data_IF_884349498869
#
_entry.id   IF_884349498869
#
_cell.length_a   1.000
_cell.length_b   1.000
_cell.length_c   1.000
_cell.angle_alpha   90.00
_cell.angle_beta   90.00
_cell.angle_gamma   90.00
#
_symmetry.space_group_name_H-M   'P 1'
#
loop_
_entity.id
_entity.type
_entity.pdbx_description
1 polymer ?
#
# COMPACT_ATOMS: atom_id res chain seq x y z
N UNK A 1 -10.61 0.17 -11.90
CA UNK A 1 -9.50 0.08 -13.19
C UNK A 1 -8.67 -1.02 -12.57
N UNK A 2 -7.92 -1.96 -13.28
CA UNK A 2 -7.02 -2.91 -12.61
C UNK A 2 -5.63 -2.33 -13.88
N UNK A 3 -4.39 -2.17 -12.99
CA UNK A 3 -3.29 -1.90 -14.06
C UNK A 3 -2.33 -3.05 -13.11
N UNK A 4 -1.49 -2.97 -14.29
CA UNK A 4 0.12 -3.62 -13.62
C UNK A 4 0.75 -2.77 -13.29
N UNK A 5 1.66 -2.83 -13.46
CA UNK A 5 2.93 -2.24 -12.87
C UNK A 5 3.52 -1.28 -13.60
N UNK A 6 4.28 0.08 -13.64
CA UNK A 6 4.29 1.01 -14.16
C UNK A 6 5.78 1.36 -13.45
N UNK A 7 6.37 1.86 -14.15
CA UNK A 7 7.82 2.81 -13.90
C UNK A 7 8.23 4.11 -14.79
N UNK A 8 8.45 5.14 -13.81
CA UNK A 8 9.01 6.14 -14.58
C UNK A 8 10.32 6.43 -14.28
N UNK A 9 10.69 6.57 -15.35
CA UNK A 9 12.28 6.99 -15.38
C UNK A 9 12.60 8.32 -14.72
N UNK A 10 13.52 8.63 -14.25
CA UNK A 10 14.42 9.94 -13.80
C UNK A 10 15.24 10.99 -14.44
N UNK A 11 14.78 10.56 -16.19
CA UNK A 11 15.06 11.79 -16.94
C UNK A 11 14.66 12.85 -17.13
N UNK A 12 14.88 14.10 -17.71
CA UNK A 12 14.24 15.21 -17.82
C UNK A 12 13.32 15.08 -18.80
N UNK A 13 13.47 14.38 -19.77
CA UNK A 13 12.23 13.71 -21.28
C UNK A 13 11.26 12.96 -20.59
N UNK A 14 11.17 12.30 -19.76
CA UNK A 14 10.04 11.44 -19.50
C UNK A 14 9.11 12.32 -18.89
N UNK A 15 7.74 11.60 -19.68
CA UNK A 15 6.46 12.18 -18.87
C UNK A 15 6.40 12.26 -17.40
N UNK A 16 5.71 12.73 -16.66
CA UNK A 16 5.30 12.68 -15.65
C UNK A 16 4.33 11.13 -15.11
N UNK A 17 4.51 10.70 -13.75
CA UNK A 17 3.89 9.63 -13.54
C UNK A 17 2.71 9.23 -13.76
N UNK A 18 2.22 8.49 -15.06
CA UNK A 18 0.93 7.64 -14.96
C UNK A 18 0.31 7.42 -14.04
N UNK A 19 0.71 7.00 -12.95
CA UNK A 19 -0.11 6.12 -11.44
C UNK A 19 -0.12 7.91 -10.93
N UNK A 20 0.49 8.65 -10.96
CA UNK A 20 0.65 9.62 -10.10
C UNK A 20 -0.95 10.61 -10.44
N UNK A 21 -0.66 10.95 -12.03
CA UNK A 21 -1.75 11.58 -12.66
C UNK A 21 -2.86 10.64 -12.79
N UNK A 22 -2.91 9.79 -12.76
CA UNK A 22 -4.63 8.82 -12.54
C UNK A 22 -5.26 9.26 -11.48
N UNK A 23 -4.32 8.90 -10.03
CA UNK A 23 -4.19 9.38 -8.77
C UNK A 23 -5.04 10.58 -8.91
N UNK A 24 -4.39 11.54 -9.57
CA UNK A 24 -5.35 13.30 -9.40
C UNK A 24 -6.27 13.60 -10.25
N UNK A 25 -6.36 12.60 -11.68
CA UNK A 25 -7.22 12.81 -12.70
C UNK A 25 -8.54 12.11 -11.92
N UNK A 26 -8.88 11.06 -11.06
CA UNK A 26 -9.85 10.69 -11.10
C UNK A 26 -10.26 10.66 -9.26
N UNK A 27 -9.18 11.65 -8.80
CA UNK A 27 -9.38 12.01 -7.42
C UNK A 27 -9.39 11.02 -6.49
N UNK A 28 -8.15 9.54 -6.17
CA UNK A 28 -8.23 8.77 -5.65
C UNK A 28 -7.12 9.08 -4.75
N UNK A 29 -7.72 9.46 -3.52
CA UNK A 29 -7.48 10.10 -2.23
C UNK A 29 -6.42 9.02 -1.30
N UNK A 30 -6.90 7.73 -1.35
CA UNK A 30 -6.10 6.91 -0.35
C UNK A 30 -5.46 5.86 -1.03
N UNK A 31 -4.42 5.69 -1.07
CA UNK A 31 -3.79 4.84 -1.86
C UNK A 31 -3.15 3.37 -0.27
N UNK A 32 -3.97 2.43 -0.16
CA UNK A 32 -3.76 1.23 0.99
C UNK A 32 -2.82 0.09 0.07
N UNK A 33 -2.71 0.04 1.34
CA UNK A 33 -1.64 -1.41 1.12
C UNK A 33 -1.56 -2.06 2.26
N UNK A 34 -2.25 -3.39 2.53
CA UNK A 34 -1.68 -4.43 3.34
C UNK A 34 -0.59 -4.65 3.48
N UNK A 35 0.14 -4.61 5.09
CA UNK A 35 1.45 -5.37 4.97
C UNK A 35 0.92 -6.50 5.82
N UNK A 36 0.82 -7.82 5.25
CA UNK A 36 0.65 -9.19 6.19
C UNK A 36 1.23 -10.58 5.17
N UNK A 37 2.55 -11.11 6.37
CA UNK A 37 3.01 -11.77 6.34
C UNK A 37 2.08 -12.92 5.51
N UNK A 38 3.07 -13.80 4.24
CA UNK A 38 1.82 -15.16 4.20
C UNK A 38 1.88 -16.07 5.11
N UNK A 39 1.43 -16.97 5.39
CA UNK A 39 1.95 -18.47 5.34
C UNK A 39 2.81 -19.15 5.38
N UNK A 40 3.90 -19.90 6.01
CA UNK A 40 4.78 -20.38 5.85
C UNK A 40 5.98 -19.79 5.23
N UNK A 41 5.77 -18.09 4.92
CA UNK A 41 6.57 -17.00 4.72
C UNK A 41 7.04 -16.53 5.65
N UNK A 42 7.23 -16.15 6.36
CA UNK A 42 7.84 -15.50 7.85
C UNK A 42 8.80 -14.56 7.09
N UNK A 43 8.58 -13.24 7.55
CA UNK A 43 9.53 -12.21 7.04
C UNK A 43 10.61 -12.13 8.01
N UNK A 44 11.25 -11.29 7.27
CA UNK A 44 13.02 -11.32 8.54
C UNK A 44 12.80 -10.75 9.60
N UNK A 45 11.99 -10.10 10.11
CA UNK A 45 11.37 -10.06 11.48
C UNK A 45 10.50 -10.37 11.88
N UNK A 46 9.58 -11.39 11.72
CA UNK A 46 8.45 -12.52 12.03
C UNK A 46 7.20 -11.62 11.66
N UNK A 47 6.19 -12.44 11.53
CA UNK A 47 4.93 -12.39 11.23
C UNK A 47 4.48 -10.83 11.73
N UNK A 48 4.27 -9.89 10.87
CA UNK A 48 3.07 -8.65 10.63
C UNK A 48 1.92 -9.05 10.08
N UNK A 49 0.36 -8.24 10.26
CA UNK A 49 -0.89 -7.81 9.88
C UNK A 49 -0.56 -6.58 10.19
N UNK A 50 -0.65 -5.12 9.43
CA UNK A 50 -0.83 -4.13 9.51
C UNK A 50 -1.45 -3.45 8.56
N UNK A 51 -1.94 -2.31 8.15
CA UNK A 51 -2.27 -1.22 6.97
C UNK A 51 -1.69 -0.26 6.55
N UNK A 52 -1.15 0.02 5.51
CA UNK A 52 -0.92 1.48 5.55
C UNK A 52 -1.69 1.94 4.68
N UNK A 53 -2.19 3.50 5.11
CA UNK A 53 -3.00 4.28 4.43
C UNK A 53 -2.56 5.63 4.24
N UNK A 54 -1.80 5.81 2.71
CA UNK A 54 -1.45 7.03 2.03
C UNK A 54 -2.01 7.78 1.54
N UNK A 55 -1.83 9.20 1.77
CA UNK A 55 -2.58 10.36 1.10
C UNK A 55 -2.26 10.27 -0.52
N UNK A 56 -3.23 10.29 -1.42
CA UNK A 56 -2.43 9.71 -3.08
C UNK A 56 -2.34 11.47 -3.95
N UNK A 57 -2.66 12.27 -3.45
CA UNK A 57 -3.47 13.43 -4.65
C UNK A 57 -2.74 14.96 -3.90
N UNK A 58 -1.81 15.15 -2.64
CA UNK A 58 -1.17 16.35 -2.55
C UNK A 58 0.35 15.75 -1.97
N UNK A 59 0.62 16.80 -1.57
CA UNK A 59 2.48 16.34 -0.62
C UNK A 59 3.22 17.05 -1.55
N UNK A 60 4.29 16.73 -1.63
CA UNK A 60 5.25 16.84 -2.35
C UNK A 60 4.89 16.11 -4.01
N UNK A 61 3.95 15.34 -4.27
CA UNK A 61 3.92 14.94 -5.38
C UNK A 61 2.49 16.05 -6.41
N UNK A 62 2.12 16.95 -5.61
CA UNK A 62 2.05 17.98 -6.42
C UNK A 62 3.06 18.26 -7.49
N UNK A 63 3.98 18.06 -7.55
CA UNK A 63 5.02 18.47 -8.65
C UNK A 63 5.49 19.82 -8.68
N UNK A 64 5.15 20.54 -7.52
CA UNK A 64 5.49 22.29 -7.18
C UNK A 64 6.94 22.51 -6.52
N UNK A 65 7.67 22.58 -8.04
CA UNK A 65 9.13 22.38 -8.17
C UNK A 65 9.60 24.06 -8.60
N UNK A 66 11.16 24.83 -8.65
CA UNK A 66 11.19 25.78 -8.83
C UNK A 66 12.87 25.71 -8.52
N UNK A 67 13.55 25.64 -9.63
CA UNK A 67 15.30 26.17 -9.83
C UNK A 67 15.48 27.32 -9.62
N UNK A 68 15.99 28.17 -8.46
CA UNK A 68 15.81 29.43 -8.03
C UNK A 68 17.10 30.16 -8.45
N UNK A 69 18.41 29.39 -8.86
CA UNK A 69 19.09 29.33 -9.38
C UNK A 69 20.10 28.56 -9.92
N UNK A 70 21.86 28.26 -10.44
CA UNK A 70 21.88 26.51 -10.46
C UNK A 70 22.71 26.18 -9.19
N UNK A 71 22.35 26.67 -8.22
CA UNK A 71 23.16 26.36 -6.94
C UNK A 71 21.88 26.28 -6.34
N UNK A 72 20.64 26.27 -6.59
CA UNK A 72 19.55 26.04 -5.82
C UNK A 72 18.39 26.06 -5.85
N UNK A 73 17.72 24.51 -5.25
CA UNK A 73 16.24 24.21 -5.97
C UNK A 73 15.54 24.09 -4.83
N UNK A 74 14.18 24.65 -5.35
CA UNK A 74 12.73 24.59 -3.70
C UNK A 74 11.77 23.79 -4.43
N UNK A 75 11.00 22.80 -3.50
CA UNK A 75 9.89 22.56 -3.58
C UNK A 75 8.97 22.29 -2.66
N UNK A 76 7.64 22.63 -2.84
CA UNK A 76 6.86 23.05 -1.84
C UNK A 76 5.88 21.96 -2.15
N UNK A 77 5.86 21.56 -0.47
CA UNK A 77 4.96 20.85 0.12
C UNK A 77 3.13 21.16 0.57
N UNK A 78 2.39 21.06 -0.08
CA UNK A 78 1.32 21.23 -0.09
C UNK A 78 -0.09 20.39 0.61
N UNK A 79 -0.21 21.25 1.55
CA UNK A 79 -1.39 20.01 2.35
C UNK A 79 -2.53 20.81 3.01
N UNK A 80 -3.49 19.97 2.98
CA UNK A 80 -5.02 21.20 2.52
C UNK A 80 -5.50 19.99 3.60
N UNK A 81 -6.71 20.85 4.10
CA UNK A 81 -7.90 20.25 5.20
C UNK A 81 -9.15 19.33 4.37
N UNK A 82 -9.37 19.64 2.84
CA UNK A 82 -9.94 18.57 2.79
C UNK A 82 -9.30 17.10 3.06
N UNK A 83 -7.75 17.12 2.22
CA UNK A 83 -7.06 15.82 1.73
C UNK A 83 -6.62 15.46 3.13
N UNK A 84 -6.50 15.72 4.51
CA UNK A 84 -6.29 15.66 5.60
C UNK A 84 -7.34 14.93 6.50
N UNK A 85 -9.32 15.37 6.57
CA UNK A 85 -10.17 15.06 6.77
C UNK A 85 -10.51 13.86 6.03
N UNK A 86 -10.62 13.75 4.73
CA UNK A 86 -10.97 12.09 4.09
C UNK A 86 -9.86 11.53 4.25
N UNK A 87 -8.74 11.30 4.66
CA UNK A 87 -7.98 10.09 4.77
C UNK A 87 -7.56 9.80 5.76
N UNK A 88 -8.01 10.59 6.95
CA UNK A 88 -8.06 10.51 8.63
C UNK A 88 -9.53 9.71 8.35
N UNK A 89 -10.56 10.40 7.96
CA UNK A 89 -11.88 9.54 7.92
C UNK A 89 -11.81 7.94 7.38
N UNK A 90 -11.03 7.96 5.95
CA UNK A 90 -10.67 6.73 5.24
C UNK A 90 -9.60 5.59 7.01
N UNK A 91 -8.99 6.13 7.22
CA UNK A 91 -8.58 5.19 8.03
C UNK A 91 -9.20 4.94 9.10
N UNK A 92 -9.85 6.02 9.67
CA UNK A 92 -10.79 5.27 10.87
C UNK A 92 -11.69 4.40 10.76
N UNK A 93 -12.83 4.82 9.48
CA UNK A 93 -13.37 3.74 9.03
C UNK A 93 -13.04 1.91 8.99
N UNK A 94 -12.05 2.42 7.88
CA UNK A 94 -11.07 1.33 7.86
C UNK A 94 -10.70 0.04 9.22
N UNK A 95 -10.35 1.04 10.21
CA UNK A 95 -10.39 0.11 11.48
C UNK A 95 -11.33 0.07 12.08
N UNK A 96 -12.68 -0.01 12.11
CA UNK A 96 -13.90 -0.02 12.44
C UNK A 96 -14.07 -1.12 11.53
N UNK A 97 -13.97 -0.80 10.74
CA UNK A 97 -14.64 -2.57 9.10
C UNK A 97 -13.61 -3.55 9.91
N UNK A 98 -12.18 -3.23 10.54
CA UNK A 98 -11.46 -4.57 10.53
C UNK A 98 -11.55 -4.91 11.94
N UNK A 99 -12.47 -4.11 12.59
CA UNK A 99 -12.80 -4.46 14.26
C UNK A 99 -11.02 -4.29 14.84
N UNK A 100 -10.13 -3.32 14.14
CA UNK A 100 -9.48 -3.31 14.72
C UNK A 100 -9.38 -1.40 15.85
N UNK A 101 -8.45 -1.48 16.53
CA UNK A 101 -8.66 -0.65 17.93
C UNK A 101 -8.09 0.54 17.82
N UNK A 102 -7.21 0.76 16.66
CA UNK A 102 -5.94 1.76 16.71
C UNK A 102 -5.51 2.75 15.22
N UNK A 103 -5.83 4.11 15.12
CA UNK A 103 -5.03 4.25 13.98
C UNK A 103 -3.43 5.02 14.35
N UNK A 104 -2.93 5.13 13.74
CA UNK A 104 -1.58 5.76 14.29
C UNK A 104 -1.31 6.69 12.95
N UNK A 105 -0.97 8.24 13.41
CA UNK A 105 -0.82 9.46 12.49
C UNK A 105 0.33 9.47 12.22
N UNK A 106 1.23 9.23 11.55
CA UNK A 106 2.75 9.72 11.07
C UNK A 106 3.08 10.89 10.89
N UNK A 107 3.96 11.46 11.33
CA UNK A 107 4.35 13.01 10.57
C UNK A 107 5.53 13.33 11.38
N UNK A 108 6.03 14.53 11.23
CA UNK A 108 7.13 15.23 11.66
C UNK A 108 6.64 16.77 12.59
N UNK A 109 5.93 16.62 13.25
CA UNK A 109 4.93 17.63 13.44
C UNK A 109 6.37 18.65 14.74
N UNK A 110 7.39 18.17 14.79
CA UNK A 110 8.55 18.82 15.55
C UNK A 110 9.41 19.83 14.64
N UNK A 111 9.04 19.17 13.71
CA UNK A 111 10.18 19.82 12.65
C UNK A 111 9.18 20.69 11.70
N UNK A 112 8.31 20.01 10.79
CA UNK A 112 7.16 21.02 9.85
C UNK A 112 5.70 21.00 11.18
N UNK A 113 5.69 22.49 11.82
CA UNK A 113 4.79 22.62 12.78
C UNK A 113 4.00 22.91 11.68
N UNK A 114 3.61 23.67 10.64
CA UNK A 114 2.50 24.49 10.47
C UNK A 114 2.42 23.38 9.16
N UNK A 115 2.69 22.39 8.39
CA UNK A 115 1.86 21.47 7.97
C UNK A 115 1.79 19.93 8.19
N UNK A 116 2.84 19.83 9.21
CA UNK A 116 2.03 18.12 10.03
C UNK A 116 1.80 18.68 11.32
N UNK A 117 1.69 19.64 12.04
CA UNK A 117 0.68 20.50 13.26
C UNK A 117 -0.57 20.79 12.35
N UNK A 118 -0.84 20.64 11.23
CA UNK A 118 -1.79 20.69 10.99
C UNK A 118 -2.70 19.85 10.73
N UNK A 119 -1.64 18.64 9.75
CA UNK A 119 -2.16 17.63 9.71
C UNK A 119 -2.52 16.91 11.07
N UNK A 120 -2.30 17.12 11.68
CA UNK A 120 -2.67 16.04 12.96
C UNK A 120 -3.52 16.78 13.56
N UNK A 121 -3.77 17.93 13.76
CA UNK A 121 -5.13 19.02 14.62
C UNK A 121 -6.19 18.07 13.55
N UNK A 122 -6.16 17.81 12.39
CA UNK A 122 -7.21 17.58 11.51
C UNK A 122 -7.37 16.47 11.89
N UNK A 123 -6.40 15.49 11.92
CA UNK A 123 -6.57 13.73 12.46
C UNK A 123 -7.64 14.09 14.23
N UNK A 124 -7.02 14.90 15.12
CA UNK A 124 -7.56 14.58 16.31
C UNK A 124 -9.16 15.23 15.99
N UNK A 125 -9.63 16.52 15.49
CA UNK A 125 -10.79 17.11 15.01
C UNK A 125 -11.57 15.60 14.44
N UNK A 126 -10.92 14.73 13.43
CA UNK A 126 -11.74 13.69 13.05
C UNK A 126 -11.87 12.81 13.95
N UNK A 127 -11.21 12.40 14.67
CA UNK A 127 -10.73 11.43 16.14
C UNK A 127 -11.99 11.09 16.77
N UNK A 128 -12.42 12.48 17.12
CA UNK A 128 -13.39 12.80 18.21
C UNK A 128 -15.06 12.38 17.69
N UNK A 129 -15.34 11.77 16.19
CA UNK A 129 -16.15 11.02 16.04
C UNK A 129 -15.77 9.40 15.97
N UNK A 130 -15.20 8.46 16.70
CA UNK A 130 -14.37 7.36 16.67
C UNK A 130 -14.02 7.33 17.80
N UNK A 131 -14.95 7.42 18.82
CA UNK A 131 -15.16 7.47 20.52
C UNK A 131 -14.84 5.69 20.89
N UNK A 132 -14.37 4.70 19.76
CA UNK A 132 -14.48 3.47 19.73
C UNK A 132 -12.64 2.88 19.28
N UNK A 133 -12.13 3.92 18.82
CA UNK A 133 -10.65 3.77 17.80
C UNK A 133 -10.00 4.61 18.31
N UNK A 134 -8.75 4.20 18.81
CA UNK A 134 -8.12 5.38 19.83
C UNK A 134 -6.94 5.25 18.10
N UNK A 135 -6.21 6.67 18.63
CA UNK A 135 -5.24 7.13 17.21
C UNK A 135 -4.00 7.63 18.65
N UNK A 136 -2.71 7.65 17.89
CA UNK A 136 -1.77 7.85 18.04
C UNK A 136 -0.70 8.61 17.15
N UNK A 137 -0.07 10.42 17.47
CA UNK A 137 0.86 10.51 16.35
C UNK A 137 1.45 9.77 17.20
N UNK A 138 2.85 9.78 15.72
CA UNK A 138 4.16 9.07 15.60
C UNK A 138 4.94 9.61 14.97
N UNK A 139 5.87 9.96 15.72
CA UNK A 139 7.22 10.50 14.66
C UNK A 139 7.73 9.42 13.06
N UNK A 140 7.93 10.05 12.26
CA UNK A 140 8.08 8.96 11.24
C UNK A 140 9.88 8.49 11.33
N UNK A 141 10.63 8.91 11.73
CA UNK A 141 11.96 8.53 12.08
C UNK A 141 12.10 7.60 13.20
N UNK A 142 10.97 7.96 14.44
CA UNK A 142 10.46 6.34 15.42
C UNK A 142 9.82 5.75 15.09
N UNK A 143 9.00 6.42 14.03
CA UNK A 143 7.72 4.98 13.16
C UNK A 143 8.85 3.60 12.56
N UNK A 144 9.63 4.17 11.53
CA UNK A 144 10.64 3.66 10.78
C UNK A 144 12.06 2.86 11.58
N UNK A 145 11.83 3.38 12.48
CA UNK A 145 12.91 2.71 13.73
C UNK A 145 12.18 1.52 14.27
N UNK A 146 11.23 1.67 14.67
CA UNK A 146 10.57 0.64 15.33
C UNK A 146 9.71 -0.52 14.72
N UNK A 147 9.75 -0.51 13.09
CA UNK A 147 9.22 -1.17 11.78
C UNK A 147 10.57 -2.34 12.00
N UNK A 148 11.64 -1.56 11.93
CA UNK A 148 12.79 -2.64 12.01
C UNK A 148 13.24 -3.59 13.30
N UNK A 149 12.76 -3.04 14.62
CA UNK A 149 13.09 -3.10 15.79
C UNK A 149 11.86 -4.31 16.28
N UNK A 150 10.61 -3.82 16.45
CA UNK A 150 10.04 -4.60 16.60
C UNK A 150 8.38 -4.22 15.83
N UNK A 151 8.22 -4.97 14.83
CA UNK A 151 7.16 -4.61 13.70
C UNK A 151 5.75 -5.03 14.40
N UNK A 152 6.06 -5.98 14.63
CA UNK A 152 4.50 -6.90 15.77
C UNK A 152 3.75 -5.83 16.41
N UNK A 153 4.55 -4.81 17.09
CA UNK A 153 3.64 -3.55 17.57
C UNK A 153 2.69 -3.21 17.27
N UNK A 154 2.81 -2.80 16.08
CA UNK A 154 1.69 -2.18 14.54
C UNK A 154 0.66 -3.33 14.25
N UNK A 155 0.69 -4.80 14.51
CA UNK A 155 -0.13 -5.74 14.64
C UNK A 155 -1.65 -4.89 14.30
N UNK A 156 -2.75 -5.13 13.35
CA UNK A 156 -3.86 -4.66 13.99
C UNK A 156 -4.13 -3.31 13.87
N UNK A 157 -3.64 -2.48 13.47
CA UNK A 157 -3.52 -1.01 13.42
C UNK A 157 -3.30 -0.69 12.06
N UNK A 158 -3.90 0.27 11.73
CA UNK A 158 -3.86 1.35 10.63
C UNK A 158 -2.87 2.25 10.57
N UNK A 159 -2.28 2.09 10.09
CA UNK A 159 -0.86 3.60 9.99
C UNK A 159 -0.99 4.22 8.48
N UNK A 160 -1.49 5.68 8.67
CA UNK A 160 -1.67 6.41 7.81
C UNK A 160 -0.97 7.66 7.65
N UNK A 161 -0.69 8.18 6.64
CA UNK A 161 0.10 9.38 6.60
C UNK A 161 0.18 10.14 5.10
N UNK A 162 0.51 11.88 5.70
CA UNK A 162 0.99 12.13 4.18
C UNK A 162 1.70 11.16 2.70
N UNK A 163 1.61 11.94 1.72
CA UNK A 163 1.59 11.14 0.65
C UNK A 163 3.38 10.55 0.62
N UNK A 164 4.36 11.57 0.79
CA UNK A 164 5.68 10.96 0.29
C UNK A 164 6.10 10.20 1.70
N UNK A 165 5.44 10.29 2.97
CA UNK A 165 5.98 10.09 4.27
C UNK A 165 5.37 8.44 4.51
N UNK A 166 4.13 8.32 3.58
CA UNK A 166 3.88 7.01 3.41
C UNK A 166 4.04 6.35 2.53
N UNK A 167 4.79 6.76 1.64
CA UNK A 167 5.64 6.35 0.45
C UNK A 167 6.60 5.53 0.87
N UNK A 168 7.47 6.33 1.47
CA UNK A 168 8.48 5.36 2.34
C UNK A 168 8.68 4.41 2.96
N UNK A 169 7.65 4.68 3.95
CA UNK A 169 7.14 3.79 5.15
C UNK A 169 6.57 2.61 4.47
N UNK A 170 5.74 2.89 3.26
CA UNK A 170 4.80 1.66 2.98
C UNK A 170 6.19 0.57 2.40
N UNK A 171 7.06 1.46 1.91
CA UNK A 171 8.17 0.15 1.22
C UNK A 171 9.35 -0.38 2.27
N UNK A 172 9.74 0.10 2.92
CA UNK A 172 10.27 -0.42 3.93
C UNK A 172 9.43 -1.62 4.66
N UNK A 173 7.91 -1.13 4.87
CA UNK A 173 6.85 -2.34 5.53
C UNK A 173 6.58 -3.77 4.36
N UNK A 174 7.12 -2.91 3.46
CA UNK A 174 7.19 -4.38 2.42
C UNK A 174 7.93 -4.79 2.64
N UNK A 175 9.25 -4.93 3.07
CA UNK A 175 10.52 -5.78 2.83
C UNK A 175 10.41 -6.50 4.24
N UNK A 176 9.07 -6.55 4.89
CA UNK A 176 8.91 -7.11 6.41
C UNK A 176 7.95 -8.31 5.97
N UNK A 177 7.59 -8.39 5.08
CA UNK A 177 6.61 -9.63 4.30
C UNK A 177 7.46 -10.30 3.55
N UNK A 178 8.84 -10.32 3.22
CA UNK A 178 9.55 -10.76 2.42
C UNK A 178 9.72 -11.07 0.94
N UNK A 179 8.93 -10.36 0.26
CA UNK A 179 8.85 -9.90 -1.12
C UNK A 179 8.39 -8.64 -1.75
N UNK A 180 8.72 -7.80 -2.30
CA UNK A 180 7.62 -6.75 -2.67
C UNK A 180 6.64 -7.24 -3.82
N UNK A 181 6.92 -8.81 -4.30
CA UNK A 181 5.93 -9.02 -5.74
C UNK A 181 4.73 -9.61 -4.68
N UNK A 182 4.51 -9.43 -3.79
CA UNK A 182 3.31 -10.04 -2.66
C UNK A 182 2.84 -9.10 -2.22
N UNK A 183 3.00 -7.84 -2.49
CA UNK A 183 2.65 -6.20 -1.70
C UNK A 183 1.41 -5.72 -2.81
N UNK A 184 0.05 -5.97 -2.37
CA UNK A 184 -1.33 -5.74 -3.73
C UNK A 184 -1.49 -4.60 -3.70
N UNK A 185 -2.05 -3.68 -3.66
CA UNK A 185 -2.64 -1.93 -3.41
C UNK A 185 -4.14 -1.81 -3.92
N UNK A 186 -4.56 -0.77 -3.12
CA UNK A 186 -5.41 0.08 -3.68
C UNK A 186 -5.56 1.48 -3.59
N UNK A 187 -6.03 2.27 -4.90
CA UNK A 187 -6.17 3.90 -4.91
C UNK A 187 -7.50 3.92 -4.46
N UNK A 188 -7.90 4.57 -3.89
CA UNK A 188 -9.75 4.64 -3.51
C UNK A 188 -9.76 6.19 -3.61
N UNK A 189 -11.09 6.87 -4.42
CA UNK A 189 -11.88 7.72 -4.51
C UNK A 189 -13.15 7.67 -3.77
N UNK A 190 -14.00 8.59 -4.08
CA UNK A 190 -15.71 8.56 -3.92
C UNK A 190 -16.53 7.68 -4.74
N UNK A 191 -15.46 8.02 -6.08
CA UNK A 191 -16.28 7.67 -6.93
C UNK A 191 -16.05 6.60 -7.91
N UNK A 192 -14.42 6.65 -8.07
CA UNK A 192 -13.76 5.61 -8.81
C UNK A 192 -12.65 4.87 -7.95
N UNK A 193 -12.10 3.91 -8.68
CA UNK A 193 -11.30 2.87 -7.75
C UNK A 193 -10.50 2.53 -8.74
N UNK A 194 -9.02 2.11 -8.18
CA UNK A 194 -7.70 1.85 -9.00
C UNK A 194 -6.93 0.73 -7.99
N UNK A 195 -6.79 -0.30 -8.81
CA UNK A 195 -6.17 -1.71 -8.32
C UNK A 195 -4.84 -1.93 -8.63
N UNK A 196 -3.82 -2.13 -8.29
CA UNK A 196 -2.13 -2.50 -8.86
C UNK A 196 -1.47 -3.13 -8.24
N UNK A 197 -0.47 -3.46 -8.19
CA UNK A 197 0.68 -4.26 -7.46
C UNK A 197 1.39 -2.96 -6.86
N UNK A 198 2.03 -2.84 -5.47
CA UNK A 198 2.63 -1.95 -5.28
C UNK A 198 3.90 -1.52 -5.95
N UNK A 199 5.03 -2.61 -6.48
CA UNK A 199 6.31 -2.69 -7.33
C UNK A 199 5.75 -1.93 -8.49
N UNK A 200 7.07 -1.49 -9.14
CA UNK A 200 7.49 -1.61 -10.11
C UNK A 200 7.45 -2.35 -11.63
N UNK A 201 7.59 -1.92 -12.70
CA UNK A 201 7.67 -2.73 -13.80
C UNK A 201 9.12 -3.70 -14.20
N UNK A 202 9.66 -3.53 -13.15
CA UNK A 202 10.90 -4.54 -13.24
C UNK A 202 11.77 -4.16 -14.25
N UNK A 203 12.14 -3.32 -15.16
CA UNK A 203 12.02 -3.91 -16.85
C UNK A 203 13.69 -4.76 -17.20
N UNK A 204 14.38 -5.31 -15.73
CA UNK A 204 15.67 -5.97 -15.91
C UNK A 204 15.12 -7.65 -16.41
N UNK A 205 14.03 -8.02 -15.70
CA UNK A 205 12.97 -8.72 -15.78
C UNK A 205 12.10 -9.38 -17.53
N UNK A 206 12.35 -8.32 -17.92
CA UNK A 206 11.49 -8.21 -19.25
C UNK A 206 11.19 -9.69 -20.18
N UNK A 207 10.79 -10.64 -20.40
CA UNK A 207 10.64 -11.64 -21.09
C UNK A 207 11.23 -12.93 -20.34
N UNK A 208 11.48 -12.52 -19.11
CA UNK A 208 12.14 -14.01 -18.07
C UNK A 208 10.94 -15.32 -18.06
N UNK A 209 9.90 -14.63 -17.70
CA UNK A 209 8.74 -15.43 -16.91
C UNK A 209 9.44 -15.40 -15.68
N UNK A 210 9.42 -14.56 -14.80
CA UNK A 210 10.60 -14.88 -13.36
C UNK A 210 9.59 -14.68 -12.36
N UNK A 211 9.00 -13.39 -12.45
CA UNK A 211 8.89 -12.57 -11.33
C UNK A 211 7.33 -12.91 -10.81
N UNK A 212 7.13 -12.92 -9.50
CA UNK A 212 6.28 -13.05 -8.64
C UNK A 212 4.90 -12.33 -9.13
N UNK A 213 3.31 -13.21 -9.54
CA UNK A 213 2.11 -12.83 -9.78
C UNK A 213 1.59 -12.35 -8.80
N UNK A 214 1.67 -12.54 -7.65
CA UNK A 214 1.09 -12.74 -6.26
C UNK A 214 0.20 -10.93 -6.02
N UNK A 215 1.05 -10.11 -6.30
CA UNK A 215 0.64 -8.58 -5.89
C UNK A 215 -0.51 -8.78 -7.18
N UNK A 216 -0.11 -8.96 -8.37
CA UNK A 216 -1.09 -8.86 -9.34
C UNK A 216 -2.30 -9.79 -9.44
N UNK A 217 -2.46 -10.44 -8.95
CA UNK A 217 -3.08 -11.58 -8.75
C UNK A 217 -4.44 -11.34 -7.12
N UNK A 218 -3.69 -10.65 -6.43
CA UNK A 218 -4.17 -10.00 -5.25
C UNK A 218 -4.97 -9.08 -5.72
N UNK A 219 -4.44 -7.68 -6.40
CA UNK A 219 -5.04 -6.65 -6.62
C UNK A 219 -6.51 -6.54 -7.32
N UNK A 220 -6.29 -8.00 -8.64
CA UNK A 220 -7.60 -8.36 -9.07
C UNK A 220 -8.36 -8.77 -8.19
N UNK A 221 -8.03 -9.67 -7.42
CA UNK A 221 -8.90 -10.40 -6.23
C UNK A 221 -10.02 -9.28 -5.35
N UNK A 222 -8.97 -8.15 -4.98
CA UNK A 222 -9.46 -6.96 -4.31
C UNK A 222 -10.30 -6.66 -4.70
N UNK A 223 -10.08 -6.34 -6.31
CA UNK A 223 -11.16 -5.28 -6.81
C UNK A 223 -12.50 -6.04 -7.33
N UNK A 224 -12.24 -7.24 -7.44
CA UNK A 224 -13.31 -8.32 -7.02
C UNK A 224 -14.68 -8.36 -6.08
N UNK A 225 -13.83 -7.98 -4.79
CA UNK A 225 -14.41 -7.94 -3.72
C UNK A 225 -15.24 -6.66 -3.86
N UNK A 226 -14.24 -5.53 -4.53
CA UNK A 226 -14.94 -4.40 -4.33
C UNK A 226 -15.70 -3.95 -5.36
N UNK A 227 -16.29 -4.70 -6.14
CA UNK A 227 -17.46 -5.19 -7.22
C UNK A 227 -18.23 -5.94 -6.46
N UNK A 228 -18.40 -6.57 -5.63
CA UNK A 228 -19.34 -7.08 -4.99
C UNK A 228 -19.27 -8.58 -5.54
N UNK A 229 -18.44 -9.46 -6.21
CA UNK A 229 -17.94 -10.35 -6.56
C UNK A 229 -17.09 -11.23 -5.58
N UNK A 230 -17.95 -11.38 -3.99
CA UNK A 230 -16.81 -11.66 -2.66
C UNK A 230 -16.91 -12.83 -2.78
N UNK A 231 -17.73 -13.99 -3.70
CA UNK A 231 -16.85 -15.52 -3.15
C UNK A 231 -16.00 -15.56 -4.69
N UNK A 232 -15.87 -15.10 -5.86
CA UNK A 232 -14.69 -15.15 -6.75
C UNK A 232 -13.31 -14.53 -5.51
N UNK A 233 -13.40 -13.03 -5.22
CA UNK A 233 -12.45 -12.96 -4.19
C UNK A 233 -11.67 -13.40 -2.95
N UNK A 234 -12.97 -14.16 -2.31
CA UNK A 234 -12.05 -15.17 -1.24
C UNK A 234 -11.82 -16.06 -1.90
N UNK A 235 -12.29 -16.57 -3.10
CA UNK A 235 -11.54 -17.69 -3.69
C UNK A 235 -9.54 -17.74 -4.35
N UNK A 236 -10.08 -16.55 -4.78
CA UNK A 236 -8.71 -16.45 -5.23
C UNK A 236 -7.22 -15.97 -4.09
N UNK A 237 -7.84 -14.84 -3.19
CA UNK A 237 -7.24 -14.68 -1.67
C UNK A 237 -7.01 -16.36 -1.07
N UNK A 238 -7.76 -17.11 -1.02
CA UNK A 238 -7.51 -18.53 -0.55
C UNK A 238 -6.64 -18.86 -1.08
N UNK A 239 -6.83 -19.76 -2.24
CA UNK A 239 -5.52 -20.02 -3.44
C UNK A 239 -4.51 -19.11 -3.44
N UNK A 240 -4.39 -18.18 -3.35
CA UNK A 240 -3.02 -17.42 -3.61
C UNK A 240 -1.92 -18.07 -1.97
N UNK A 241 -3.09 -17.69 -0.71
CA UNK A 241 -2.54 -17.94 -0.29
C UNK A 241 -1.75 -19.91 0.48
N UNK A 242 -2.87 -20.74 0.21
CA UNK A 242 -2.65 -22.08 0.01
C UNK A 242 -1.77 -22.61 -0.67
N UNK A 243 -1.45 -21.80 -1.80
CA UNK A 243 -0.04 -22.07 -2.76
C UNK A 243 1.21 -21.68 -2.26
N UNK A 244 0.92 -20.50 -1.53
CA UNK A 244 1.98 -19.87 -0.92
C UNK A 244 2.32 -20.71 0.13
N UNK A 245 1.62 -21.33 0.76
CA UNK A 245 1.75 -22.29 2.40
C UNK A 245 2.21 -23.62 1.73
N UNK A 246 1.88 -24.36 0.62
CA UNK A 246 2.68 -25.17 -0.09
C UNK A 246 3.70 -25.41 -0.50
N UNK A 247 4.32 -24.18 -1.08
CA UNK A 247 5.84 -23.57 -1.15
C UNK A 247 6.41 -24.36 -2.69
N UNK A 248 5.30 -25.47 -3.43
CA UNK A 248 5.85 -26.12 -4.19
C UNK A 248 5.87 -25.37 -5.59
N UNK A 249 4.97 -24.74 -5.33
CA UNK A 249 4.69 -23.50 -7.35
C UNK A 249 4.96 -22.27 -6.93
N UNK A 250 6.01 -21.84 -6.06
CA UNK A 250 6.29 -20.70 -5.84
C UNK A 250 7.85 -20.00 -6.76
N UNK A 251 7.47 -18.50 -6.82
CA UNK A 251 8.91 -18.33 -7.35
C UNK A 251 9.87 -18.18 -6.83
N UNK A 252 11.18 -17.30 -7.34
CA UNK A 252 12.39 -17.60 -6.75
C UNK A 252 12.88 -16.45 -5.34
N UNK A 253 11.50 -15.23 -5.66
CA UNK A 253 11.76 -14.66 -4.09
C UNK A 253 11.08 -15.43 -3.30
N UNK A 254 10.18 -15.89 -3.48
CA UNK A 254 9.82 -16.80 -2.16
C UNK A 254 10.59 -18.09 -2.12
N UNK A 255 12.02 -18.15 -2.43
CA UNK A 255 12.58 -19.91 -2.24
C UNK A 255 12.15 -20.95 -2.92
N UNK A 256 11.48 -20.25 -4.12
CA UNK A 256 11.22 -21.49 -5.22
C UNK A 256 11.58 -21.26 -6.13
N UNK A 257 11.48 -22.27 -7.01
CA UNK A 257 11.99 -22.41 -8.96
C UNK A 257 10.72 -21.90 -9.97
N UNK A 258 9.89 -21.88 -9.51
CA UNK A 258 8.58 -21.96 -10.65
C UNK A 258 8.39 -20.28 -11.29
N UNK A 259 8.20 -20.38 -12.09
CA UNK A 259 8.11 -18.92 -13.16
C UNK A 259 7.04 -18.36 -12.75
N UNK A 260 6.74 -17.12 -13.49
CA UNK A 260 5.13 -16.32 -13.33
C UNK A 260 4.16 -17.30 -13.55
N UNK A 261 4.23 -17.75 -14.61
CA UNK A 261 2.86 -18.33 -15.12
C UNK A 261 2.58 -19.94 -14.45
N UNK A 262 3.58 -20.65 -14.15
CA UNK A 262 3.70 -21.70 -13.13
C UNK A 262 2.75 -21.95 -12.03
N UNK A 263 2.87 -20.41 -11.05
CA UNK A 263 2.41 -19.39 -10.37
C UNK A 263 1.51 -19.78 -10.18
N UNK A 264 1.14 -18.61 -11.58
CA UNK A 264 -0.24 -18.39 -11.54
C UNK A 264 -1.17 -19.19 -11.91
N UNK A 265 -0.94 -20.21 -13.15
CA UNK A 265 -1.63 -21.49 -13.37
C UNK A 265 -2.03 -22.24 -12.03
N UNK A 266 -0.88 -22.70 -11.14
CA UNK A 266 -1.35 -23.44 -9.96
C UNK A 266 -2.53 -22.67 -8.87
N UNK A 267 -2.40 -21.18 -8.67
CA UNK A 267 -3.17 -20.43 -8.51
C UNK A 267 -4.42 -20.49 -8.65
N UNK A 268 -4.72 -20.33 -10.33
CA UNK A 268 -5.90 -20.44 -10.53
C UNK A 268 -6.55 -21.89 -11.00
N UNK A 269 -5.91 -23.02 -11.33
CA UNK A 269 -6.56 -24.63 -10.76
C UNK A 269 -7.23 -24.43 -9.31
N UNK A 270 -6.37 -24.04 -8.01
CA UNK A 270 -6.91 -23.88 -6.64
C UNK A 270 -8.21 -23.53 -6.89
N UNK A 271 -8.24 -22.20 -7.37
CA UNK A 271 -9.36 -20.95 -7.36
C UNK A 271 -10.33 -22.00 -7.70
N UNK A 272 -10.03 -22.65 -8.52
CA UNK A 272 -11.12 -23.38 -9.54
C UNK A 272 -11.99 -23.76 -8.69
N UNK A 273 -10.53 -25.13 -7.95
CA UNK A 273 -10.94 -25.98 -7.18
C UNK A 273 -12.04 -25.84 -6.00
N UNK A 274 -12.02 -24.43 -5.13
CA UNK A 274 -12.70 -23.71 -4.36
C UNK A 274 -14.11 -23.63 -4.57
N UNK A 275 -14.07 -22.84 -5.77
CA UNK A 275 -15.01 -22.76 -6.44
C UNK A 275 -16.44 -23.67 -6.64
N UNK A 276 -15.35 -24.93 -6.78
CA UNK A 276 -16.45 -26.07 -7.45
C UNK A 276 -17.19 -27.20 -6.19
N UNK A 277 -16.49 -26.82 -5.20
CA UNK A 277 -16.81 -27.26 -3.66
C UNK A 277 -17.44 -26.38 -2.92
N UNK A 278 -17.71 -25.36 -3.35
CA UNK A 278 -18.67 -24.16 -2.68
C UNK A 278 -20.12 -24.20 -2.96
#
# INVERSE_FOLDING_TARGET
>A
CYKGPTTTLPTPDTPRSVAVSIRQFFDLYANVRPIKTFPNQVGPLGEVDFVCVREGTEGLYTGLEHRLSDDCAISIRKITRRACTRIARYAFDMAREKGWKKVIAINKGNILKETDGFFLKIVEDVARNYSDVEWEPYFIDNFAQQLVKNPQRFNQNIAMSTNLFMDVISEEASGLIGSIGCVYSANIGDKYAMFEPAHGSAPKYKGMNKVNPTATILSGAWMLDYIGEKQLSDAIFKATYDVIAEGASVTYDLKGKASTSEMAEAIADKAKAILTQS
#
